data_IF_446039227942
#
_entry.id   IF_446039227942
#
_cell.length_a   1.000
_cell.length_b   1.000
_cell.length_c   1.000
_cell.angle_alpha   90.00
_cell.angle_beta   90.00
_cell.angle_gamma   90.00
#
_symmetry.space_group_name_H-M   'P 1'
#
loop_
_entity.id
_entity.type
_entity.pdbx_description
1 polymer ?
#
# COMPACT_ATOMS: atom_id res chain seq x y z
N UNK A 1 12.79 -6.14 -18.42
CA UNK A 1 14.26 -4.56 -18.63
C UNK A 1 15.42 -5.40 -19.27
N UNK A 2 15.58 -6.73 -19.85
CA UNK A 2 16.96 -7.52 -19.60
C UNK A 2 16.60 -7.50 -21.10
N UNK A 3 16.18 -7.34 -21.99
CA UNK A 3 15.50 -7.40 -23.38
C UNK A 3 14.33 -8.47 -23.33
N UNK A 4 13.77 -9.02 -24.62
CA UNK A 4 12.81 -9.99 -25.22
C UNK A 4 13.03 -10.84 -24.60
N UNK A 5 11.89 -11.66 -24.51
CA UNK A 5 11.63 -13.03 -23.87
C UNK A 5 10.53 -13.78 -24.79
N UNK A 6 10.88 -15.11 -24.83
CA UNK A 6 10.00 -16.36 -26.07
C UNK A 6 10.52 -15.87 -27.52
N UNK A 7 9.83 -16.24 -28.09
CA UNK A 7 9.89 -16.34 -29.86
C UNK A 7 8.34 -16.25 -30.20
N UNK A 8 8.53 -16.21 -31.59
CA UNK A 8 7.59 -16.23 -32.29
C UNK A 8 6.64 -14.64 -32.90
N UNK A 9 5.45 -14.56 -33.54
CA UNK A 9 4.89 -13.56 -33.56
C UNK A 9 3.78 -13.07 -32.24
N UNK A 10 3.93 -11.79 -32.12
CA UNK A 10 3.11 -11.09 -31.02
C UNK A 10 1.41 -11.08 -31.12
N UNK A 11 0.90 -11.33 -30.08
CA UNK A 11 -0.77 -11.31 -29.99
C UNK A 11 -1.16 -10.07 -28.99
N UNK A 12 -1.94 -8.77 -30.60
CA UNK A 12 -2.29 -8.07 -29.70
C UNK A 12 -3.79 -7.73 -29.14
N UNK A 13 -4.31 -7.32 -28.23
CA UNK A 13 -5.98 -7.80 -27.54
C UNK A 13 -5.62 -6.24 -26.97
N UNK A 14 -7.16 -5.69 -27.01
CA UNK A 14 -7.66 -5.33 -26.45
C UNK A 14 -8.34 -5.44 -25.60
N UNK A 15 -8.72 -5.15 -24.01
CA UNK A 15 -9.90 -5.67 -23.07
C UNK A 15 -9.44 -4.89 -22.10
N UNK A 16 -10.24 -5.35 -20.76
CA UNK A 16 -9.92 -4.79 -19.40
C UNK A 16 -9.46 -5.93 -18.88
N UNK A 17 -8.92 -5.46 -17.11
CA UNK A 17 -8.50 -5.83 -16.21
C UNK A 17 -9.67 -5.77 -15.30
N UNK A 18 -9.54 -7.20 -14.43
CA UNK A 18 -10.59 -7.39 -13.66
C UNK A 18 -10.16 -6.63 -12.17
N UNK A 19 -11.21 -6.48 -11.32
CA UNK A 19 -10.76 -5.71 -9.64
C UNK A 19 -9.82 -6.04 -9.36
N UNK A 20 -9.75 -7.77 -9.26
CA UNK A 20 -8.11 -7.97 -8.44
C UNK A 20 -7.20 -8.21 -9.61
N UNK A 21 -7.04 -7.34 -10.64
CA UNK A 21 -5.97 -7.63 -11.34
C UNK A 21 -5.86 -8.16 -12.33
N UNK A 22 -6.68 -9.18 -12.32
CA UNK A 22 -6.23 -10.11 -13.53
C UNK A 22 -7.11 -9.85 -14.73
N UNK A 23 -5.86 -9.77 -15.99
CA UNK A 23 -6.32 -9.31 -17.13
C UNK A 23 -6.95 -10.44 -18.09
N UNK A 24 -8.16 -9.95 -18.58
CA UNK A 24 -9.16 -10.86 -19.28
C UNK A 24 -8.71 -10.98 -20.98
N UNK A 25 -7.59 -10.78 -21.74
CA UNK A 25 -6.92 -11.16 -22.80
C UNK A 25 -6.07 -12.48 -22.46
N UNK A 26 -5.26 -12.28 -21.51
CA UNK A 26 -4.45 -13.71 -21.01
C UNK A 26 -4.51 -14.09 -19.75
N UNK A 27 -5.14 -13.41 -19.20
CA UNK A 27 -5.36 -14.27 -18.25
C UNK A 27 -4.03 -14.32 -16.78
N UNK A 28 -3.15 -13.67 -17.21
CA UNK A 28 -2.30 -12.87 -16.31
C UNK A 28 -2.45 -12.04 -15.43
N UNK A 29 -2.01 -11.91 -14.11
CA UNK A 29 -2.19 -11.45 -12.74
C UNK A 29 -1.17 -9.77 -12.96
N UNK A 30 -1.28 -8.89 -13.05
CA UNK A 30 -1.05 -7.80 -12.58
C UNK A 30 -0.07 -7.79 -11.63
N UNK A 31 0.58 -7.01 -11.47
CA UNK A 31 1.31 -6.75 -10.19
C UNK A 31 0.92 -5.64 -9.83
N UNK A 32 1.14 -5.61 -8.44
CA UNK A 32 0.96 -4.07 -7.10
C UNK A 32 2.44 -3.63 -7.68
N UNK A 33 3.10 -2.97 -8.19
CA UNK A 33 4.27 -2.15 -8.44
C UNK A 33 4.67 -0.87 -7.06
N UNK A 34 5.12 -1.43 -6.47
CA UNK A 34 5.66 -0.45 -5.03
C UNK A 34 6.46 0.70 -5.82
N UNK A 35 5.83 1.71 -4.51
CA UNK A 35 6.88 3.17 -5.01
C UNK A 35 8.71 2.80 -5.55
N UNK A 36 9.50 3.52 -5.73
CA UNK A 36 11.17 3.25 -5.57
C UNK A 36 10.85 3.72 -4.41
N UNK A 37 12.02 3.10 -3.95
CA UNK A 37 12.70 3.30 -2.36
C UNK A 37 12.97 4.62 -2.29
N UNK A 38 14.19 5.10 -3.54
CA UNK A 38 14.90 6.67 -3.36
C UNK A 38 13.63 7.30 -3.89
N UNK A 39 13.02 7.09 -4.22
CA UNK A 39 12.19 8.37 -4.43
C UNK A 39 10.94 8.53 -3.15
N UNK A 40 11.07 7.57 -2.71
CA UNK A 40 9.93 7.14 -1.52
C UNK A 40 11.00 8.12 -0.16
N UNK A 41 11.98 7.87 -0.11
CA UNK A 41 13.06 8.40 0.98
C UNK A 41 13.14 10.26 0.45
N UNK A 42 13.09 10.45 -0.86
CA UNK A 42 13.36 12.00 -1.11
C UNK A 42 11.97 12.74 -0.62
N UNK A 43 11.00 11.61 -0.60
CA UNK A 43 9.70 12.42 -0.30
C UNK A 43 9.56 12.47 1.01
N UNK A 44 9.93 11.41 1.74
CA UNK A 44 10.03 11.50 3.03
C UNK A 44 10.99 12.84 4.13
N UNK A 45 11.82 12.81 3.14
CA UNK A 45 13.22 13.58 3.26
C UNK A 45 12.65 15.41 3.25
N UNK A 46 11.79 15.20 1.96
CA UNK A 46 11.28 16.86 1.49
C UNK A 46 9.92 17.08 2.54
N UNK A 47 9.17 16.12 3.21
CA UNK A 47 7.91 16.09 4.15
C UNK A 47 8.69 16.99 5.30
N UNK A 48 9.70 15.87 6.32
CA UNK A 48 10.25 16.14 6.89
C UNK A 48 10.99 17.72 6.97
N UNK A 49 11.13 18.46 5.81
CA UNK A 49 12.01 19.64 5.92
C UNK A 49 10.88 20.63 6.07
N UNK A 50 9.81 20.18 5.32
CA UNK A 50 8.44 21.29 4.89
C UNK A 50 7.46 21.37 6.33
N UNK A 51 7.73 19.74 7.23
CA UNK A 51 6.97 20.00 8.37
C UNK A 51 8.11 20.83 9.69
N UNK A 52 9.17 20.93 9.27
CA UNK A 52 10.66 21.86 10.51
C UNK A 52 10.22 23.13 10.03
N UNK A 53 9.92 23.28 8.35
CA UNK A 53 10.07 24.84 8.15
C UNK A 53 9.30 25.95 8.28
N UNK A 54 7.98 24.90 8.36
CA UNK A 54 6.45 26.04 8.58
C UNK A 54 6.47 25.82 10.03
N UNK A 55 6.74 25.24 11.21
CA UNK A 55 6.93 25.35 12.47
C UNK A 55 7.78 26.27 12.69
N UNK A 56 8.90 26.95 12.28
CA UNK A 56 10.05 27.70 12.23
C UNK A 56 9.09 29.04 11.57
N UNK A 57 8.16 29.30 10.93
CA UNK A 57 7.42 29.97 10.65
C UNK A 57 6.45 30.54 11.56
N UNK A 58 5.80 29.40 11.81
CA UNK A 58 4.42 30.00 13.09
C UNK A 58 5.16 30.43 14.76
N UNK A 59 6.26 30.01 15.03
CA UNK A 59 6.45 30.22 16.35
C UNK A 59 8.03 30.59 17.07
N UNK A 60 7.91 32.07 16.60
CA UNK A 60 9.11 32.70 18.37
C UNK A 60 9.74 32.41 19.36
N UNK A 61 8.56 32.02 19.77
CA UNK A 61 8.59 31.96 21.81
C UNK A 61 8.51 30.83 22.62
N UNK A 62 7.66 30.17 21.71
CA UNK A 62 6.70 28.81 22.41
C UNK A 62 7.54 27.24 22.49
N UNK A 63 7.32 26.68 23.48
CA UNK A 63 8.45 25.56 23.60
C UNK A 63 8.10 24.43 23.14
N UNK A 64 9.44 24.15 22.09
CA UNK A 64 10.16 23.04 21.45
C UNK A 64 9.34 21.65 21.83
N UNK A 65 8.31 21.28 21.38
CA UNK A 65 7.83 19.78 20.76
C UNK A 65 8.51 19.13 19.28
N UNK A 66 9.23 19.07 19.43
CA UNK A 66 10.10 18.30 18.24
C UNK A 66 9.33 17.24 17.14
N UNK A 67 9.52 17.32 16.36
CA UNK A 67 8.55 16.76 15.23
C UNK A 67 9.46 15.30 15.26
N UNK A 68 10.98 15.88 15.60
CA UNK A 68 11.98 14.54 16.03
C UNK A 68 11.33 13.40 17.13
N UNK A 69 10.71 13.84 18.46
CA UNK A 69 10.04 13.03 19.28
C UNK A 69 9.17 12.16 18.66
N UNK A 70 8.05 12.54 17.67
CA UNK A 70 7.56 11.88 16.89
C UNK A 70 8.36 10.59 15.86
N UNK A 71 9.70 11.09 15.33
CA UNK A 71 9.74 10.10 14.84
C UNK A 71 10.98 8.95 15.16
N UNK A 72 11.00 9.67 16.84
CA UNK A 72 11.96 8.62 17.19
C UNK A 72 10.59 7.79 17.70
N UNK A 73 9.83 8.06 18.09
CA UNK A 73 8.64 7.64 18.80
C UNK A 73 7.88 6.37 18.28
N UNK A 74 8.19 6.61 16.91
CA UNK A 74 7.57 5.55 15.67
C UNK A 74 8.34 4.92 15.41
N UNK A 75 10.17 4.74 15.49
CA UNK A 75 10.64 3.41 15.32
C UNK A 75 11.06 3.12 16.77
N UNK A 76 10.56 3.61 17.68
CA UNK A 76 10.29 2.49 19.24
C UNK A 76 9.06 1.66 19.26
N UNK A 77 8.26 2.43 18.50
CA UNK A 77 6.63 1.90 18.88
C UNK A 77 5.56 1.10 17.43
N UNK A 78 6.70 0.66 16.06
CA UNK A 78 6.55 -0.37 15.80
C UNK A 78 6.23 -0.09 14.46
N UNK A 79 5.65 -1.49 13.49
CA UNK A 79 5.72 -2.49 12.12
C UNK A 79 3.81 -2.16 12.29
N UNK A 80 3.31 -0.87 12.11
CA UNK A 80 1.80 -0.66 11.58
C UNK A 80 1.60 -0.85 10.00
N UNK A 81 0.02 -1.53 10.16
CA UNK A 81 0.28 -2.24 8.82
C UNK A 81 -0.89 -0.69 8.16
N UNK A 82 -1.34 -0.22 8.93
CA UNK A 82 -2.86 0.98 8.80
C UNK A 82 -2.25 2.17 9.59
N UNK A 83 -2.07 3.21 9.25
CA UNK A 83 -2.27 4.59 9.45
C UNK A 83 -3.95 5.20 9.52
N UNK A 84 -4.28 5.67 10.87
CA UNK A 84 -5.73 6.37 10.47
C UNK A 84 -5.52 7.96 11.07
N UNK A 85 -6.14 8.85 9.81
CA UNK A 85 -6.42 9.96 10.10
C UNK A 85 -7.67 10.18 10.89
N UNK A 86 -6.91 10.47 12.69
CA UNK A 86 -8.12 10.26 13.82
C UNK A 86 -9.36 11.42 13.28
N UNK A 87 -9.01 12.65 12.64
CA UNK A 87 -9.74 13.98 12.69
C UNK A 87 -10.78 13.85 11.72
N UNK A 88 -10.19 13.26 10.92
CA UNK A 88 -11.26 13.24 9.39
C UNK A 88 -12.12 12.28 9.30
N UNK A 89 -12.22 10.94 10.21
CA UNK A 89 -12.80 9.80 10.32
C UNK A 89 -14.26 10.15 11.51
N UNK A 90 -13.59 11.25 12.63
CA UNK A 90 -14.41 11.28 13.61
C UNK A 90 -14.80 12.52 13.30
N UNK A 91 -14.64 13.18 11.90
CA UNK A 91 -15.38 14.57 11.65
C UNK A 91 -16.59 13.99 10.39
N UNK A 92 -16.21 12.90 10.08
CA UNK A 92 -16.68 12.57 8.66
C UNK A 92 -18.25 13.11 9.18
N UNK A 93 -19.46 13.14 7.85
CA UNK A 93 -20.92 13.56 7.80
C UNK A 93 -21.29 14.31 9.58
N UNK A 94 -20.40 14.96 9.76
CA UNK A 94 -20.70 15.51 11.48
C UNK A 94 -21.50 16.95 11.21
N UNK A 95 -21.61 17.37 9.84
CA UNK A 95 -21.90 19.15 9.64
C UNK A 95 -23.15 19.59 10.15
N UNK A 96 -23.72 18.89 11.27
CA UNK A 96 -25.32 19.13 11.48
C UNK A 96 -25.04 20.03 13.21
N UNK A 97 -26.05 20.75 13.03
CA UNK A 97 -26.20 21.70 14.40
C UNK A 97 -25.95 21.16 15.71
N UNK A 98 -25.57 20.11 16.36
CA UNK A 98 -25.12 19.33 17.19
C UNK A 98 -23.82 17.66 16.81
N UNK A 99 -23.68 18.52 15.62
CA UNK A 99 -22.52 17.82 15.17
C UNK A 99 -21.02 18.06 15.85
N UNK A 100 -20.53 16.66 16.16
CA UNK A 100 -19.40 17.21 16.83
C UNK A 100 -18.49 15.82 16.78
N UNK A 101 -17.45 15.24 17.32
CA UNK A 101 -16.46 14.64 16.98
C UNK A 101 -16.91 12.71 17.38
N UNK A 102 -17.15 12.05 16.28
CA UNK A 102 -17.79 10.75 16.73
C UNK A 102 -17.03 9.36 16.89
N UNK A 103 -16.60 9.31 17.94
CA UNK A 103 -15.44 8.23 18.47
C UNK A 103 -16.22 6.74 18.15
N UNK A 104 -17.08 6.37 17.95
CA UNK A 104 -17.81 5.21 17.25
C UNK A 104 -17.67 5.12 15.89
N UNK A 105 -17.55 6.44 15.16
CA UNK A 105 -16.87 6.10 13.53
C UNK A 105 -15.38 5.58 13.72
N UNK A 106 -15.05 6.40 14.89
CA UNK A 106 -13.48 6.09 14.39
C UNK A 106 -13.12 4.44 14.83
N UNK A 107 -13.94 4.25 16.23
CA UNK A 107 -13.56 2.84 16.38
C UNK A 107 -14.14 1.71 15.90
N UNK A 108 -15.42 2.06 14.86
CA UNK A 108 -15.47 0.90 13.63
C UNK A 108 -14.48 0.92 12.61
N UNK A 109 -14.01 1.95 12.24
CA UNK A 109 -12.72 2.04 11.37
C UNK A 109 -11.30 1.37 11.93
N UNK A 110 -11.08 1.21 13.28
CA UNK A 110 -10.02 0.75 13.80
C UNK A 110 -10.61 -0.77 14.23
N UNK A 111 -11.29 -0.98 14.14
CA UNK A 111 -11.79 -2.42 14.67
C UNK A 111 -11.90 -3.53 13.26
N UNK A 112 -12.52 -2.71 12.09
CA UNK A 112 -12.29 -3.17 10.81
C UNK A 112 -10.74 -3.94 10.29
N UNK A 113 -10.29 -2.16 10.27
CA UNK A 113 -8.79 -2.82 10.27
C UNK A 113 -7.99 -3.52 11.19
N UNK A 114 -8.08 -3.74 11.87
CA UNK A 114 -7.84 -5.06 12.87
C UNK A 114 -8.26 -6.40 12.47
N UNK A 115 -9.11 -6.77 12.13
CA UNK A 115 -9.67 -8.11 11.77
C UNK A 115 -9.19 -7.97 10.34
N UNK A 116 -9.00 -6.90 9.35
CA UNK A 116 -8.13 -7.07 8.06
C UNK A 116 -7.05 -7.52 8.09
N UNK A 117 -5.95 -7.17 9.21
CA UNK A 117 -4.80 -7.59 9.26
C UNK A 117 -4.09 -8.83 9.16
N UNK A 118 -4.91 -9.63 9.61
CA UNK A 118 -4.88 -11.36 9.91
C UNK A 118 -3.80 -11.72 10.51
N UNK A 119 -3.01 -10.57 11.39
CA UNK A 119 -2.25 -10.88 12.34
C UNK A 119 -2.61 -9.90 13.63
N UNK A 120 -3.48 -9.62 13.56
CA UNK A 120 -4.37 -9.06 14.93
C UNK A 120 -3.63 -8.05 15.16
N UNK A 121 -3.08 -6.75 13.57
CA UNK A 121 -2.54 -5.48 14.37
C UNK A 121 -3.13 -4.45 14.29
N UNK A 122 -2.73 -3.46 15.39
CA UNK A 122 -3.94 -2.47 15.13
C UNK A 122 -3.21 -1.57 14.75
N UNK A 123 -4.24 -0.31 13.54
CA UNK A 123 -3.82 0.38 12.94
C UNK A 123 -3.03 1.84 14.38
N UNK A 124 -2.22 2.69 13.70
CA UNK A 124 -1.75 4.00 14.52
C UNK A 124 -2.93 5.14 14.24
N UNK A 125 -3.58 5.32 15.70
CA UNK A 125 -4.61 6.50 15.28
C UNK A 125 -3.68 8.01 16.03
N UNK A 126 -3.98 8.51 14.59
CA UNK A 126 -3.28 10.07 14.56
C UNK A 126 -4.68 11.11 15.17
N UNK A 127 -4.26 11.42 15.82
CA UNK A 127 -5.06 12.75 16.72
C UNK A 127 -4.46 14.12 17.30
N UNK A 128 -5.35 15.25 17.07
CA UNK A 128 -4.86 16.41 17.93
C UNK A 128 -4.83 16.03 19.28
N UNK A 129 -4.26 16.90 20.22
CA UNK A 129 -3.66 16.47 21.50
C UNK A 129 -5.12 16.83 22.81
N UNK A 130 -5.60 18.19 21.80
CA UNK A 130 -6.64 18.78 21.81
C UNK A 130 -7.97 18.04 21.94
N UNK A 131 -8.09 17.16 21.14
CA UNK A 131 -9.36 16.57 20.91
C UNK A 131 -9.40 15.13 21.89
N UNK A 132 -7.79 14.51 22.07
CA UNK A 132 -7.40 14.00 22.82
C UNK A 132 -8.30 14.06 24.26
N UNK A 133 -7.97 15.17 24.75
CA UNK A 133 -8.03 15.46 26.19
C UNK A 133 -9.80 15.64 26.06
N UNK A 134 -10.25 16.57 25.20
CA UNK A 134 -11.93 16.57 25.19
C UNK A 134 -12.63 15.18 25.28
N UNK A 135 -11.81 13.94 24.48
CA UNK A 135 -12.63 12.40 24.82
C UNK A 135 -11.76 11.93 26.21
N UNK A 136 -10.99 12.17 26.94
CA UNK A 136 -10.82 11.99 28.10
C UNK A 136 -11.27 12.42 29.23
N UNK A 137 -11.85 13.50 29.50
CA UNK A 137 -12.90 14.28 30.24
C UNK A 137 -14.06 13.80 29.93
N UNK A 138 -14.70 13.09 28.82
CA UNK A 138 -15.57 12.31 28.89
C UNK A 138 -15.71 10.75 29.54
N UNK A 139 -16.64 10.55 30.49
CA UNK A 139 -16.50 9.05 30.97
C UNK A 139 -17.09 8.48 30.25
N UNK A 140 -17.62 8.27 29.11
CA UNK A 140 -18.14 7.00 28.54
C UNK A 140 -17.17 6.74 27.16
N UNK A 141 -16.02 7.67 27.25
CA UNK A 141 -14.61 7.35 26.26
C UNK A 141 -13.65 7.36 26.83
N UNK A 142 -13.64 7.60 27.85
CA UNK A 142 -12.30 7.44 28.69
C UNK A 142 -11.52 6.63 28.68
N UNK A 143 -12.12 5.37 28.86
CA UNK A 143 -11.73 3.64 28.84
C UNK A 143 -10.93 3.48 27.76
N UNK A 144 -11.48 3.89 26.82
CA UNK A 144 -11.34 3.32 25.49
C UNK A 144 -9.96 4.04 24.73
N UNK A 145 -10.33 5.28 25.18
CA UNK A 145 -8.79 6.12 24.47
C UNK A 145 -7.58 5.76 25.64
N UNK A 146 -7.63 5.64 26.80
CA UNK A 146 -6.72 5.19 27.91
C UNK A 146 -6.10 3.95 27.28
N UNK A 147 -6.86 2.75 27.04
CA UNK A 147 -6.61 1.62 25.88
C UNK A 147 -5.87 1.79 25.20
N UNK A 148 -6.31 2.36 24.13
CA UNK A 148 -5.74 3.39 22.89
C UNK A 148 -4.36 3.87 23.45
N UNK A 149 -4.21 4.73 24.05
CA UNK A 149 -2.66 5.59 24.13
C UNK A 149 -1.52 4.29 25.29
N UNK A 150 -2.16 3.62 26.27
CA UNK A 150 -1.77 2.61 26.87
C UNK A 150 -0.86 1.76 25.92
N UNK A 151 -1.84 1.10 24.65
CA UNK A 151 -1.38 -0.15 24.09
C UNK A 151 -0.64 0.45 22.40
N UNK A 152 -0.46 1.83 23.11
CA UNK A 152 0.39 2.52 21.77
C UNK A 152 0.11 2.71 20.66
N UNK A 153 -1.70 2.55 20.12
CA UNK A 153 -2.06 2.20 19.50
C UNK A 153 -2.82 4.01 18.63
N UNK A 154 -2.76 4.88 20.03
CA UNK A 154 -3.02 6.35 19.47
C UNK A 154 -2.07 7.27 19.93
N UNK A 155 -1.47 8.10 18.76
CA UNK A 155 -0.51 9.64 19.42
C UNK A 155 -1.15 10.45 18.81
N UNK A 156 -0.92 11.27 20.57
CA UNK A 156 -1.53 12.85 20.42
C UNK A 156 -0.59 13.65 19.28
N UNK A 157 -1.24 14.63 18.89
CA UNK A 157 -0.14 15.26 17.85
C UNK A 157 -0.23 16.86 18.75
N UNK A 158 0.91 17.11 18.80
CA UNK A 158 1.48 18.19 19.71
C UNK A 158 0.61 19.47 19.20
N UNK A 159 -0.27 20.42 20.00
CA UNK A 159 -0.75 22.09 20.20
C UNK A 159 -0.16 23.07 18.95
N UNK A 160 -0.40 23.35 18.37
CA UNK A 160 0.62 24.45 17.22
C UNK A 160 0.60 23.67 15.86
N UNK A 161 0.77 22.11 15.75
CA UNK A 161 1.48 21.09 15.26
C UNK A 161 0.33 21.24 13.76
N UNK A 162 0.42 20.96 12.58
CA UNK A 162 -0.65 20.38 11.97
C UNK A 162 -0.40 18.66 11.83
N UNK A 163 -1.55 18.12 12.53
CA UNK A 163 -1.65 16.86 12.05
C UNK A 163 -1.14 16.02 10.60
N UNK A 164 -1.37 16.36 10.03
CA UNK A 164 -1.33 16.52 8.38
C UNK A 164 -0.06 15.57 8.09
N UNK A 165 1.16 16.10 8.93
CA UNK A 165 2.65 16.02 8.56
C UNK A 165 2.56 14.56 9.30
N UNK A 166 2.11 14.27 10.16
CA UNK A 166 2.36 13.06 11.39
C UNK A 166 1.75 12.06 10.49
N UNK A 167 0.55 11.96 10.17
CA UNK A 167 0.06 10.64 9.47
C UNK A 167 0.48 10.28 8.00
N UNK A 168 0.73 11.48 7.07
CA UNK A 168 1.69 11.65 5.97
C UNK A 168 3.53 10.88 6.14
N UNK A 169 3.91 11.57 7.47
CA UNK A 169 5.08 10.57 7.81
C UNK A 169 5.54 9.25 8.03
N UNK A 170 4.39 8.93 8.97
CA UNK A 170 4.27 7.44 8.98
C UNK A 170 3.68 7.02 7.95
N UNK A 171 2.96 6.73 7.63
CA UNK A 171 2.87 6.22 6.27
C UNK A 171 3.37 5.76 5.40
N UNK A 172 4.52 7.33 4.72
CA UNK A 172 5.56 7.35 3.87
C UNK A 172 6.69 6.38 4.54
N UNK A 173 7.21 6.19 6.19
CA UNK A 173 7.85 5.48 6.41
C UNK A 173 8.09 4.49 6.68
N UNK A 174 6.71 4.04 6.97
CA UNK A 174 6.28 2.98 7.54
C UNK A 174 5.94 2.11 6.10
N UNK A 175 5.52 2.50 4.53
CA UNK A 175 4.86 1.92 3.65
C UNK A 175 4.07 1.14 3.70
N UNK A 176 3.10 1.77 4.50
CA UNK A 176 1.79 1.36 5.37
C UNK A 176 0.74 2.02 4.53
N UNK A 177 -0.95 1.78 5.35
CA UNK A 177 -1.74 1.85 4.73
C UNK A 177 -2.08 3.35 5.34
N UNK A 178 -2.72 4.22 4.61
CA UNK A 178 -3.17 5.51 5.10
C UNK A 178 -4.99 5.74 4.93
N UNK A 179 -5.67 5.62 6.19
CA UNK A 179 -6.76 6.04 6.20
C UNK A 179 -7.59 7.18 6.46
N UNK A 180 -7.29 8.30 5.00
CA UNK A 180 -8.37 9.21 5.22
C UNK A 180 -8.78 9.42 4.01
N UNK A 181 -10.15 10.27 4.20
CA UNK A 181 -10.94 10.81 2.83
C UNK A 181 -9.89 12.23 2.17
N UNK A 182 -9.29 12.74 2.89
CA UNK A 182 -8.45 14.14 2.36
C UNK A 182 -7.99 13.28 1.31
N UNK A 183 -8.13 15.03 0.43
CA UNK A 183 -8.14 14.74 -1.31
C UNK A 183 -6.39 14.97 -1.00
N UNK A 184 -6.10 15.72 0.09
CA UNK A 184 -4.72 16.14 0.17
C UNK A 184 -4.45 17.28 -0.87
N UNK A 185 -5.25 18.07 -0.80
CA UNK A 185 -5.34 19.32 -2.34
C UNK A 185 -4.50 20.77 -2.21
N UNK A 186 -3.78 20.51 -0.79
CA UNK A 186 -3.66 22.09 -0.26
C UNK A 186 -2.18 22.33 -1.13
N UNK A 187 -1.88 23.27 -2.02
CA UNK A 187 -0.82 24.09 -2.79
C UNK A 187 0.43 23.06 -1.84
N UNK A 188 0.99 22.98 -0.78
CA UNK A 188 1.65 22.65 0.01
C UNK A 188 1.83 21.27 -0.59
N UNK A 189 1.23 20.43 -0.94
CA UNK A 189 1.44 18.88 -1.00
C UNK A 189 1.50 18.97 -2.78
N UNK A 190 1.40 19.66 -3.11
CA UNK A 190 2.22 20.12 -4.83
C UNK A 190 3.38 20.13 -4.59
N UNK A 191 4.25 20.91 -3.86
CA UNK A 191 5.43 21.02 -3.53
C UNK A 191 6.09 19.65 -3.29
N UNK A 192 5.54 18.16 -3.19
CA UNK A 192 5.78 16.86 -2.87
C UNK A 192 6.19 16.01 -4.39
N UNK A 193 5.84 16.83 -5.14
CA UNK A 193 6.23 16.11 -7.13
C UNK A 193 4.78 15.50 -6.89
N UNK A 194 4.39 16.57 -8.25
CA UNK A 194 2.83 15.91 -8.62
C UNK A 194 2.65 14.38 -9.12
N UNK A 195 3.79 13.76 -9.55
CA UNK A 195 3.46 12.58 -9.88
C UNK A 195 3.58 11.14 -9.23
N UNK A 196 4.35 11.55 -8.28
CA UNK A 196 5.08 10.58 -7.23
C UNK A 196 3.84 10.53 -6.24
N UNK A 197 3.58 11.54 -5.89
CA UNK A 197 2.09 12.07 -5.17
C UNK A 197 0.91 10.98 -5.34
N UNK A 198 0.75 11.11 -6.27
CA UNK A 198 -0.46 10.81 -6.75
C UNK A 198 -0.37 8.73 -6.96
N UNK A 199 0.89 8.90 -7.59
CA UNK A 199 1.04 7.30 -7.51
C UNK A 199 0.92 6.83 -5.89
N UNK A 200 1.32 7.31 -4.94
CA UNK A 200 1.53 6.86 -3.57
C UNK A 200 -0.24 6.74 -3.11
N UNK A 201 -0.41 8.25 -3.45
CA UNK A 201 -1.95 8.04 -2.71
C UNK A 201 -2.37 6.79 -3.22
N UNK A 202 -2.74 6.45 -4.98
CA UNK A 202 -3.36 5.46 -5.34
C UNK A 202 -2.91 3.91 -4.71
N UNK A 203 -1.66 3.86 -3.94
CA UNK A 203 -1.35 2.67 -3.46
C UNK A 203 -1.37 2.54 -2.15
N UNK A 204 -1.74 3.93 -1.75
CA UNK A 204 -1.76 3.54 0.04
C UNK A 204 -2.83 4.37 0.71
N UNK A 205 -4.09 5.02 -0.31
CA UNK A 205 -5.02 5.67 0.64
C UNK A 205 -6.04 4.51 -0.02
N UNK A 206 -6.60 4.00 1.82
CA UNK A 206 -7.67 3.77 1.61
C UNK A 206 -8.84 4.79 2.25
N UNK A 207 -9.61 4.85 1.01
CA UNK A 207 -11.31 5.36 1.65
C UNK A 207 -12.08 4.98 2.28
N UNK A 208 -12.67 5.80 2.88
CA UNK A 208 -14.14 5.70 3.29
C UNK A 208 -15.52 5.71 3.33
N UNK A 209 -16.57 5.17 3.69
CA UNK A 209 -18.00 5.66 3.65
C UNK A 209 -18.74 5.09 4.78
N UNK A 210 -19.66 5.96 5.13
CA UNK A 210 -20.49 5.52 6.12
C UNK A 210 -21.99 5.42 5.64
N UNK A 211 -22.66 4.25 5.52
CA UNK A 211 -23.90 4.40 4.63
C UNK A 211 -25.14 4.12 6.17
N UNK A 212 -26.04 4.45 6.43
CA UNK A 212 -26.72 4.24 7.64
C UNK A 212 -25.90 3.22 8.84
N UNK A 213 -24.90 3.92 9.03
CA UNK A 213 -24.24 3.40 10.21
C UNK A 213 -22.95 2.72 9.49
N UNK A 214 -23.40 1.99 8.67
CA UNK A 214 -22.40 0.84 8.25
C UNK A 214 -20.93 1.28 7.58
N UNK A 215 -20.05 1.17 8.13
CA UNK A 215 -18.98 1.20 7.63
C UNK A 215 -18.71 0.30 6.43
N UNK A 216 -18.05 0.94 5.05
CA UNK A 216 -17.55 0.26 3.38
C UNK A 216 -15.85 0.86 3.55
N UNK A 217 -15.00 0.33 3.84
CA UNK A 217 -13.23 0.53 3.39
C UNK A 217 -13.38 0.36 1.83
N UNK A 218 -12.49 1.54 1.13
CA UNK A 218 -12.39 1.24 -0.33
C UNK A 218 -10.37 1.11 -0.57
N UNK A 219 -10.14 -0.08 -0.76
CA UNK A 219 -8.81 -0.60 -0.04
C UNK A 219 -8.59 0.08 -1.81
N UNK A 220 -6.92 0.55 -1.71
CA UNK A 220 -6.24 0.41 -2.88
C UNK A 220 -6.04 -0.77 -3.87
N UNK A 221 -6.41 -0.78 -4.91
CA UNK A 221 -6.30 -1.37 -5.80
C UNK A 221 -5.49 -2.52 -5.65
N UNK A 222 -5.28 -3.88 -6.11
CA UNK A 222 -4.25 -5.08 -6.16
C UNK A 222 -3.33 -4.97 -6.61
N UNK A 223 -3.29 -4.05 -7.84
CA UNK A 223 -2.80 -4.15 -8.82
C UNK A 223 -2.22 -2.37 -9.53
N UNK A 224 -1.24 -2.21 -10.07
CA UNK A 224 -0.69 -0.83 -10.47
C UNK A 224 -1.30 -0.26 -11.87
N UNK A 225 -1.78 0.81 -11.83
CA UNK A 225 -2.16 1.66 -13.62
C UNK A 225 -0.95 2.03 -13.82
N UNK A 226 -0.06 0.96 -14.43
CA UNK A 226 1.04 1.48 -14.90
C UNK A 226 1.68 0.36 -16.07
N UNK A 227 2.40 0.92 -16.97
CA UNK A 227 2.60 -0.31 -17.63
C UNK A 227 3.53 -1.43 -17.31
N UNK A 228 3.16 -2.77 -17.74
CA UNK A 228 3.63 -3.90 -16.95
C UNK A 228 4.62 -4.58 -17.87
N UNK A 229 5.28 -5.36 -17.68
CA UNK A 229 6.27 -6.37 -18.39
C UNK A 229 6.19 -7.77 -17.03
N UNK A 230 5.25 -9.02 -17.81
CA UNK A 230 5.48 -9.86 -17.27
C UNK A 230 7.04 -10.69 -17.41
N UNK A 231 7.00 -11.40 -16.35
CA UNK A 231 8.16 -12.84 -16.16
C UNK A 231 8.20 -13.27 -17.44
N UNK A 232 6.89 -13.99 -18.16
CA UNK A 232 6.96 -14.55 -19.45
C UNK A 232 7.10 -13.39 -21.02
N UNK A 233 7.20 -12.42 -20.39
CA UNK A 233 7.45 -11.57 -21.55
C UNK A 233 6.39 -10.43 -22.48
N UNK A 234 5.01 -10.37 -21.72
CA UNK A 234 3.90 -10.52 -22.04
C UNK A 234 3.76 -8.81 -20.85
N UNK A 235 3.68 -7.87 -22.02
CA UNK A 235 3.28 -6.39 -21.73
C UNK A 235 1.57 -6.03 -21.50
N UNK A 236 1.43 -5.10 -20.64
CA UNK A 236 0.47 -4.73 -20.65
C UNK A 236 0.41 -3.63 -20.35
N UNK A 237 -0.30 -2.73 -21.28
CA UNK A 237 -0.26 -1.09 -21.21
C UNK A 237 -1.93 -0.33 -20.69
N UNK A 238 -1.72 0.23 -19.93
CA UNK A 238 -3.06 1.28 -19.73
C UNK A 238 -3.63 2.34 -20.88
N UNK A 239 -4.39 2.60 -21.30
CA UNK A 239 -4.80 3.25 -22.35
C UNK A 239 -5.48 4.27 -21.16
N UNK A 240 -5.17 5.91 -21.62
CA UNK A 240 -5.69 6.65 -20.73
C UNK A 240 -7.29 6.96 -21.47
N UNK A 241 -8.14 7.49 -20.43
CA UNK A 241 -9.37 7.70 -20.55
C UNK A 241 -9.44 9.24 -19.75
N UNK A 242 -10.34 9.97 -20.36
CA UNK A 242 -10.89 11.14 -20.28
C UNK A 242 -12.08 10.82 -19.15
N UNK A 243 -12.35 9.93 -19.17
CA UNK A 243 -13.26 9.87 -18.14
C UNK A 243 -13.04 9.05 -16.59
N UNK A 244 -13.39 9.21 -15.44
CA UNK A 244 -13.13 8.56 -14.20
C UNK A 244 -13.64 7.23 -13.79
N UNK A 245 -14.07 6.83 -14.74
CA UNK A 245 -13.99 5.04 -14.61
C UNK A 245 -13.33 4.01 -14.88
N UNK A 246 -12.60 3.93 -13.35
CA UNK A 246 -11.04 3.63 -13.98
C UNK A 246 -11.32 1.71 -14.29
N UNK A 247 -12.18 1.54 -13.22
CA UNK A 247 -12.76 -0.40 -13.55
C UNK A 247 -13.31 -0.44 -15.19
N UNK A 248 -13.33 0.84 -16.21
CA UNK A 248 -13.88 0.52 -17.34
C UNK A 248 -12.54 0.66 -18.06
N UNK A 249 -11.55 1.02 -17.87
CA UNK A 249 -10.25 0.81 -18.41
C UNK A 249 -9.99 -0.08 -19.07
N UNK A 250 -9.62 0.65 -20.76
CA UNK A 250 -8.90 -0.01 -21.44
C UNK A 250 -7.44 -0.68 -21.33
N UNK A 251 -7.31 -1.74 -21.42
CA UNK A 251 -5.96 -2.37 -21.51
C UNK A 251 -5.02 -2.98 -23.06
N UNK A 252 -4.32 -2.10 -23.21
CA UNK A 252 -3.27 -3.49 -24.49
C UNK A 252 -2.48 -4.48 -23.87
N UNK A 253 -3.30 -5.54 -23.79
CA UNK A 253 -2.11 -7.06 -23.58
C UNK A 253 -1.80 -7.24 -25.26
N UNK A 254 -0.45 -7.35 -24.75
CA UNK A 254 0.39 -8.15 -25.92
C UNK A 254 1.41 -8.70 -25.33
N UNK A 255 0.88 -10.23 -25.90
CA UNK A 255 1.67 -11.62 -25.38
C UNK A 255 1.98 -12.54 -26.78
N UNK A 256 2.85 -13.50 -25.96
CA UNK A 256 3.24 -14.84 -26.91
C UNK A 256 2.46 -15.16 -26.72
N UNK A 257 2.22 -16.77 -27.87
CA UNK A 257 1.83 -17.77 -27.78
C UNK A 257 2.46 -18.97 -27.83
N UNK A 258 2.85 -19.81 -26.42
CA UNK A 258 3.42 -20.32 -25.90
C UNK A 258 4.00 -21.71 -26.86
N UNK A 259 5.23 -22.22 -27.23
CA UNK A 259 5.30 -23.61 -27.97
C UNK A 259 4.53 -24.78 -27.05
N UNK A 260 4.21 -24.82 -26.03
CA UNK A 260 3.16 -25.73 -25.05
C UNK A 260 1.86 -25.51 -25.09
N UNK A 261 1.27 -24.41 -26.34
CA UNK A 261 -0.36 -24.84 -26.23
C UNK A 261 -0.83 -25.50 -27.79
N UNK A 262 0.28 -26.43 -28.42
CA UNK A 262 0.12 -26.55 -29.64
C UNK A 262 -0.67 -27.99 -29.36
N UNK A 263 -1.31 -28.37 -29.82
CA UNK A 263 -2.15 -29.78 -29.98
C UNK A 263 -1.25 -30.27 -30.11
N UNK A 264 -1.25 -31.50 -29.18
CA UNK A 264 -0.07 -32.73 -29.62
C UNK A 264 -0.73 -33.45 -30.84
N UNK A 265 -0.36 -33.20 -31.86
CA UNK A 265 -0.62 -34.09 -33.25
C UNK A 265 -0.48 -35.42 -32.73
N UNK A 266 -1.74 -36.14 -33.06
CA UNK A 266 -1.26 -37.83 -32.81
C UNK A 266 -0.78 -37.85 -34.06
N UNK A 267 0.84 -38.30 -34.11
CA UNK A 267 1.24 -39.06 -34.93
C UNK A 267 1.71 -39.94 -35.22
N UNK A 268 0.98 -40.91 -35.61
CA UNK A 268 1.00 -42.46 -35.47
C UNK A 268 2.60 -42.17 -36.33
N UNK A 269 3.77 -42.75 -36.48
CA UNK A 269 4.55 -43.07 -37.22
C UNK A 269 4.96 -44.45 -36.84
N UNK A 270 5.19 -45.39 -37.89
CA UNK A 270 5.46 -46.94 -37.47
C UNK A 270 6.88 -47.07 -37.23
N UNK A 271 6.80 -48.21 -36.63
CA UNK A 271 8.28 -48.83 -35.83
C UNK A 271 8.72 -49.03 -37.43
N UNK A 272 10.10 -49.00 -37.63
CA UNK A 272 11.25 -49.95 -38.28
C UNK A 272 13.00 -49.24 -38.21
N UNK A 273 14.07 -49.34 -37.72
CA UNK A 273 14.29 -50.28 -37.05
C UNK A 273 16.23 -50.12 -37.55
N UNK A 274 16.92 -50.86 -36.69
CA UNK A 274 18.04 -50.86 -36.62
C UNK A 274 18.83 -49.47 -36.32
N UNK A 275 19.94 -49.48 -34.97
CA UNK A 275 21.13 -49.46 -34.36
C UNK A 275 22.08 -48.36 -35.45
N UNK A 276 22.69 -47.42 -34.22
CA UNK A 276 23.87 -48.02 -33.68
C UNK A 276 24.97 -46.73 -33.37
N UNK A 277 24.93 -46.70 -32.09
CA UNK A 277 25.79 -45.91 -31.41
C UNK A 277 25.97 -43.75 -31.64
N UNK A 278 26.23 -43.54 -30.09
CA UNK A 278 27.64 -43.30 -29.26
C UNK A 278 27.05 -42.90 -28.20
N UNK A 279 27.63 -43.83 -26.65
CA UNK A 279 26.89 -42.89 -25.41
C UNK A 279 28.50 -42.25 -24.85
N UNK A 280 28.19 -41.48 -23.76
CA UNK A 280 29.08 -41.04 -22.87
C UNK A 280 29.42 -39.56 -23.13
N UNK A 281 29.02 -38.38 -22.26
CA UNK A 281 29.32 -38.56 -20.89
C UNK A 281 28.44 -37.65 -19.63
N UNK A 282 28.64 -38.31 -18.89
CA UNK A 282 28.83 -36.99 -17.57
C UNK A 282 28.30 -35.39 -17.20
N UNK A 283 28.06 -35.07 -16.08
CA UNK A 283 28.15 -35.50 -14.66
C UNK A 283 27.17 -35.35 -13.60
N UNK A 284 27.03 -36.17 -12.69
CA UNK A 284 26.09 -35.38 -11.70
C UNK A 284 26.98 -34.95 -10.75
N UNK A 285 26.74 -34.04 -9.63
CA UNK A 285 27.29 -33.25 -8.18
C UNK A 285 26.41 -32.26 -8.00
N UNK A 286 25.91 -32.28 -6.40
CA UNK A 286 26.19 -32.93 -5.19
C UNK A 286 24.77 -33.21 -3.76
N UNK A 287 25.02 -34.28 -3.98
CA UNK A 287 24.00 -34.65 -2.38
C UNK A 287 24.32 -34.37 -0.84
N UNK A 288 23.68 -33.36 -0.48
CA UNK A 288 23.65 -33.66 1.09
C UNK A 288 24.84 -34.18 2.00
N UNK A 289 25.18 -33.53 3.23
CA UNK A 289 24.88 -33.88 4.47
C UNK A 289 25.58 -32.63 5.46
N UNK A 290 24.49 -32.18 6.66
CA UNK A 290 25.27 -31.40 7.85
C UNK A 290 23.95 -32.41 8.67
N UNK A 291 24.63 -33.45 9.67
CA UNK A 291 24.19 -33.64 10.88
C UNK A 291 24.75 -33.49 11.75
N UNK A 292 23.76 -33.11 13.07
CA UNK A 292 24.19 -32.29 14.46
C UNK A 292 24.89 -33.26 15.43
N UNK A 293 25.38 -32.20 16.49
CA UNK A 293 25.81 -32.40 17.77
C UNK A 293 26.67 -33.17 18.13
N UNK A 294 27.89 -32.21 18.88
CA UNK A 294 28.00 -32.97 20.52
C UNK A 294 29.11 -31.85 21.22
N UNK A 295 28.28 -31.13 22.13
CA UNK A 295 29.20 -30.81 23.67
C UNK A 295 30.66 -31.13 23.99
N UNK A 296 30.83 -30.31 25.16
CA UNK A 296 31.72 -30.05 25.97
C UNK A 296 33.25 -30.09 26.28
N UNK A 297 33.97 -29.06 26.02
CA UNK A 297 34.47 -28.81 27.26
C UNK A 297 34.80 -27.66 27.28
#
# INVERSE_FOLDING_TARGET
GHGWVGEGKWIVKKGNVSLTGRCLSCSEQLASVDTNEVETQKFVDSLVALAMERKAKMNSCDRKVDFSEFQDWLEKHGDYEAIVDGANIGLYQQNFADGGFSLPQLEAVVKELYHKSGNNKWPLILLHKKRVRTLLENPTHRNLVEEWINNGVLYATPPGSNDDWYWLYATAKLKCLLVTNDEMRDHIFELLGSSFFQKWKERHQVRYTFTKGNLKLEMPPPFSVVIQESEKGSWHVPVSCQNNEESSRTWLCISRKRVLDLPKVNGKFATSGNEKKILSSCNKSLLSSCDAGNDEN
#
